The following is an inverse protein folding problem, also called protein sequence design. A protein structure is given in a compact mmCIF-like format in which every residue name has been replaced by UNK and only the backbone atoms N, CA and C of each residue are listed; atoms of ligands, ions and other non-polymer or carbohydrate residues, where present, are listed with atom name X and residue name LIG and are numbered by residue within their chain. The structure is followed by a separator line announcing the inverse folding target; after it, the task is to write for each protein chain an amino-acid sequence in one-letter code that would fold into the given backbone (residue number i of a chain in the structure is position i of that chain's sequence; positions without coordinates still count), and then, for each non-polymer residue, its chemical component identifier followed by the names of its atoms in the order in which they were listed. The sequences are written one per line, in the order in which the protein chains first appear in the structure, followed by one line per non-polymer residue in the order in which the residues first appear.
data_IF_370274843306
#
_entry.id   IF_370274843306
#
_cell.length_a   1.000
_cell.length_b   1.000
_cell.length_c   1.000
_cell.angle_alpha   90.00
_cell.angle_beta   90.00
_cell.angle_gamma   90.00
#
_symmetry.space_group_name_H-M   'P 1'
#
loop_
_entity.id
_entity.type
_entity.pdbx_description
1 polymer ?
#
# COMPACT_ATOMS: atom_id res chain seq x y z
N UNK A 1 36.45 3.39 -30.76
CA UNK A 1 34.91 4.29 -30.64
C UNK A 1 33.34 3.72 -31.14
N UNK A 2 33.52 3.27 -31.92
CA UNK A 2 31.76 2.35 -32.50
C UNK A 2 31.62 1.24 -30.84
N UNK A 3 32.44 0.59 -30.08
CA UNK A 3 32.06 -0.32 -28.81
C UNK A 3 31.80 0.76 -27.83
N UNK A 4 32.16 1.63 -27.53
CA UNK A 4 32.00 2.64 -26.44
C UNK A 4 30.43 3.47 -26.44
N UNK A 5 30.25 3.63 -27.96
CA UNK A 5 28.95 4.17 -28.20
C UNK A 5 27.70 3.19 -27.63
N UNK A 6 28.02 1.60 -28.39
CA UNK A 6 26.86 0.92 -28.09
C UNK A 6 27.00 0.18 -26.97
N UNK A 7 27.57 0.45 -26.25
CA UNK A 7 27.75 0.18 -24.31
C UNK A 7 26.95 1.31 -24.15
N UNK A 8 27.41 2.27 -24.37
CA UNK A 8 26.61 3.68 -24.04
C UNK A 8 24.91 3.81 -23.99
N UNK A 9 24.90 3.14 -25.03
CA UNK A 9 23.33 3.13 -25.87
C UNK A 9 22.58 1.73 -25.20
N UNK A 10 23.50 0.66 -24.61
CA UNK A 10 22.42 -0.91 -24.00
C UNK A 10 22.33 -0.35 -22.67
N UNK A 11 23.36 0.64 -21.77
CA UNK A 11 23.83 0.80 -20.73
C UNK A 11 22.19 1.87 -20.38
N UNK A 12 22.24 3.21 -21.46
CA UNK A 12 20.66 4.08 -21.20
C UNK A 12 19.46 3.17 -21.34
N UNK A 13 19.16 2.35 -21.80
CA UNK A 13 18.32 1.70 -22.54
C UNK A 13 18.01 0.85 -21.43
N UNK A 14 19.02 0.22 -20.67
CA UNK A 14 18.74 -0.59 -19.51
C UNK A 14 17.99 0.43 -18.46
N UNK A 15 18.70 1.59 -18.29
CA UNK A 15 17.85 2.32 -17.13
C UNK A 15 16.86 3.13 -17.38
N UNK A 16 16.24 3.00 -18.28
CA UNK A 16 15.18 3.60 -18.77
C UNK A 16 13.94 2.51 -18.61
N UNK A 17 14.09 0.77 -19.31
CA UNK A 17 13.74 0.01 -18.61
C UNK A 17 13.04 -0.32 -17.43
N UNK A 18 14.51 0.01 -17.03
CA UNK A 18 14.05 -0.41 -15.05
C UNK A 18 13.57 1.27 -14.39
N UNK A 19 13.74 2.14 -15.08
CA UNK A 19 12.90 2.93 -14.64
C UNK A 19 11.29 3.05 -14.76
N UNK A 20 10.88 2.61 -16.02
CA UNK A 20 9.61 2.16 -16.25
C UNK A 20 9.12 1.13 -15.45
N UNK A 21 10.00 -0.32 -15.21
CA UNK A 21 9.14 -0.69 -14.55
C UNK A 21 9.13 -0.45 -12.85
N UNK A 22 10.07 0.31 -12.69
CA UNK A 22 10.03 0.26 -11.02
C UNK A 22 8.68 1.48 -10.86
N UNK A 23 8.61 2.31 -11.86
CA UNK A 23 7.34 3.02 -11.60
C UNK A 23 5.90 2.05 -11.73
N UNK A 24 5.97 1.19 -12.80
CA UNK A 24 4.51 0.24 -12.72
C UNK A 24 4.65 -0.42 -11.06
N UNK A 25 5.54 -1.08 -10.67
CA UNK A 25 5.75 -1.79 -9.34
C UNK A 25 5.44 -0.59 -8.06
N UNK A 26 5.27 0.59 -8.27
CA UNK A 26 5.17 1.71 -7.40
C UNK A 26 3.54 1.67 -7.94
N UNK A 27 3.05 1.97 -8.82
CA UNK A 27 1.77 2.07 -9.20
C UNK A 27 0.74 0.84 -8.43
N UNK A 28 1.00 -0.37 -8.87
CA UNK A 28 0.72 -1.45 -8.54
C UNK A 28 0.37 -1.49 -7.03
N UNK A 29 1.74 -1.65 -6.15
CA UNK A 29 1.53 -1.19 -4.83
C UNK A 29 0.76 -0.38 -3.99
N UNK A 30 0.51 0.90 -4.71
CA UNK A 30 -0.65 1.91 -4.48
C UNK A 30 -2.08 1.14 -4.69
N UNK A 31 -2.22 0.44 -5.16
CA UNK A 31 -3.58 0.15 -6.33
C UNK A 31 -4.01 -0.62 -4.72
N UNK A 32 -2.93 -2.00 -4.88
CA UNK A 32 -3.30 -3.35 -3.59
C UNK A 32 -2.94 -2.16 -2.29
N UNK A 33 -2.74 -1.39 -2.08
CA UNK A 33 -2.37 -0.49 -0.76
C UNK A 33 -4.15 -0.20 -0.34
N UNK A 34 -4.48 0.70 -1.58
CA UNK A 34 -6.03 1.04 -1.83
C UNK A 34 -6.89 -0.05 -1.35
N UNK A 35 -6.89 -1.09 -2.24
CA UNK A 35 -8.07 -2.40 -2.31
C UNK A 35 -7.81 -2.64 -1.15
N UNK A 36 -6.94 -3.26 -0.47
CA UNK A 36 -7.04 -3.84 0.50
C UNK A 36 -7.09 -2.82 1.97
N UNK A 37 -7.49 -1.73 1.77
CA UNK A 37 -7.47 -1.07 2.90
C UNK A 37 -9.10 -0.75 2.62
N UNK A 38 -9.67 -0.71 1.63
CA UNK A 38 -10.94 -0.55 1.30
C UNK A 38 -11.98 -2.09 1.83
N UNK A 39 -11.25 -2.67 1.01
CA UNK A 39 -11.46 -4.17 1.61
C UNK A 39 -11.73 -4.78 3.00
N UNK A 40 -10.98 -4.52 3.67
CA UNK A 40 -10.43 -4.71 5.29
C UNK A 40 -11.65 -3.64 6.10
N UNK A 41 -11.91 -2.27 5.76
CA UNK A 41 -13.14 -1.70 6.12
C UNK A 41 -14.14 -1.99 6.10
N UNK A 42 -14.36 -2.56 4.57
CA UNK A 42 -16.17 -2.84 4.41
C UNK A 42 -16.21 -4.51 5.01
N UNK A 43 -15.44 -5.20 4.88
CA UNK A 43 -15.55 -6.63 5.96
C UNK A 43 -15.57 -6.63 6.90
N UNK A 44 -14.97 -5.41 8.13
CA UNK A 44 -14.94 -5.22 9.19
C UNK A 44 -16.38 -4.21 9.82
N UNK A 45 -16.80 -3.71 9.25
CA UNK A 45 -18.12 -2.83 8.76
C UNK A 45 -19.09 -3.65 8.76
N UNK A 46 -18.81 -4.40 7.84
CA UNK A 46 -20.34 -5.45 7.60
C UNK A 46 -20.42 -6.89 8.96
N UNK A 47 -19.56 -6.97 9.24
CA UNK A 47 -19.28 -7.70 10.29
C UNK A 47 -19.94 -7.67 11.61
N UNK A 48 -19.76 -5.70 11.83
CA UNK A 48 -20.03 -5.27 13.10
C UNK A 48 -21.48 -5.02 12.68
N UNK A 49 -21.87 -4.53 11.67
CA UNK A 49 -23.57 -4.41 11.43
C UNK A 49 -24.22 -5.79 11.74
N UNK A 50 -23.48 -7.17 11.09
CA UNK A 50 -24.04 -8.55 11.06
C UNK A 50 -24.48 -9.07 12.46
N UNK A 51 -23.60 -8.05 13.53
CA UNK A 51 -23.04 -8.32 14.97
C UNK A 51 -22.39 -9.62 15.18
N UNK A 52 -21.56 -9.82 14.24
CA UNK A 52 -20.73 -11.39 14.55
C UNK A 52 -19.01 -10.54 14.92
N UNK A 53 -19.23 -9.44 15.08
CA UNK A 53 -17.56 -9.02 15.48
C UNK A 53 -17.36 -7.78 16.33
N UNK A 54 -16.68 -7.43 16.94
CA UNK A 54 -16.58 -6.14 17.50
C UNK A 54 -15.19 -5.38 17.32
N UNK A 55 -15.40 -3.77 16.79
CA UNK A 55 -13.80 -3.37 16.47
C UNK A 55 -13.16 -3.43 18.27
N UNK A 56 -12.09 -4.11 18.06
CA UNK A 56 -11.31 -4.21 19.34
C UNK A 56 -10.34 -3.06 19.30
N UNK A 57 -9.86 -2.48 18.16
CA UNK A 57 -8.86 -1.33 18.51
C UNK A 57 -9.96 0.00 19.31
N UNK A 58 -9.56 0.25 20.22
CA UNK A 58 -10.00 1.02 20.78
C UNK A 58 -10.16 2.62 20.73
N UNK A 59 -9.00 3.15 19.62
CA UNK A 59 -8.62 4.01 18.85
C UNK A 59 -9.13 4.13 17.71
N UNK A 60 -9.89 2.78 17.22
CA UNK A 60 -10.68 3.04 15.75
C UNK A 60 -12.18 2.90 16.32
N UNK A 61 -13.11 4.19 15.24
CA UNK A 61 -14.24 4.17 15.79
C UNK A 61 -15.42 2.85 15.00
N UNK A 62 -16.40 2.21 15.44
CA UNK A 62 -17.32 1.86 14.95
C UNK A 62 -17.98 2.10 13.51
N UNK A 63 -17.91 3.61 13.48
CA UNK A 63 -18.39 4.38 12.50
C UNK A 63 -17.88 4.57 10.86
N UNK A 64 -18.64 3.82 10.30
CA UNK A 64 -17.76 3.41 8.90
C UNK A 64 -17.27 5.02 8.28
N UNK A 65 -17.62 5.87 8.60
CA UNK A 65 -17.31 7.14 7.55
C UNK A 65 -16.15 7.59 8.53
N UNK A 66 -16.00 7.97 9.88
CA UNK A 66 -14.78 8.07 10.77
C UNK A 66 -14.04 6.83 10.28
N UNK A 67 -13.99 6.01 10.33
CA UNK A 67 -13.04 4.88 9.63
C UNK A 67 -12.20 5.04 8.36
N UNK A 68 -12.98 5.51 7.44
CA UNK A 68 -12.74 5.80 6.08
C UNK A 68 -11.90 7.09 6.30
N UNK A 69 -11.95 8.31 7.44
CA UNK A 69 -11.21 9.18 7.20
C UNK A 69 -9.92 9.09 7.36
N UNK A 70 -9.62 8.46 8.67
CA UNK A 70 -9.05 7.81 9.37
C UNK A 70 -7.88 6.97 8.68
N UNK A 71 -8.49 5.80 8.17
CA UNK A 71 -7.47 4.85 7.38
C UNK A 71 -7.15 5.36 6.09
N UNK A 72 -7.58 6.01 5.41
CA UNK A 72 -7.53 6.76 4.07
C UNK A 72 -6.67 7.53 4.57
N UNK A 73 -6.55 8.65 5.22
CA UNK A 73 -5.64 9.58 5.92
C UNK A 73 -4.38 8.97 5.84
N UNK A 74 -4.12 7.81 6.77
CA UNK A 74 -3.22 7.25 6.61
C UNK A 74 -2.37 6.19 5.36
N UNK A 75 -3.15 5.88 4.73
CA UNK A 75 -3.15 5.07 3.70
C UNK A 75 -2.53 5.68 2.62
N UNK A 76 -2.75 7.13 2.25
CA UNK A 76 -2.55 8.61 1.39
C UNK A 76 -1.24 8.85 2.00
N UNK A 77 -1.04 9.29 3.36
CA UNK A 77 0.28 9.73 4.48
C UNK A 77 1.78 8.65 3.83
N UNK A 78 0.78 7.46 3.68
CA UNK A 78 2.18 6.50 3.73
C UNK A 78 2.28 5.89 2.65
N UNK A 79 1.60 6.02 1.76
CA UNK A 79 1.54 6.49 -0.07
C UNK A 79 2.50 7.26 -0.36
N UNK A 80 2.58 8.78 0.06
CA UNK A 80 3.17 9.51 -0.09
C UNK A 80 4.65 9.43 0.73
N UNK A 81 4.76 8.55 0.87
CA UNK A 81 6.11 8.45 1.94
C UNK A 81 6.89 7.86 0.88
N UNK A 82 6.19 6.64 0.61
CA UNK A 82 6.62 5.63 -0.37
C UNK A 82 7.26 6.19 -1.78
N UNK A 83 6.47 7.70 -1.85
CA UNK A 83 6.43 8.18 -3.52
C UNK A 83 7.65 8.85 -2.79
N UNK A 84 7.73 9.61 -1.94
CA UNK A 84 8.83 10.22 -1.49
C UNK A 84 10.29 9.44 -1.27
N UNK A 85 10.44 8.37 -0.86
CA UNK A 85 11.64 7.62 -0.66
C UNK A 85 12.02 6.85 -1.85
N UNK A 86 11.32 6.98 -2.61
CA UNK A 86 10.99 6.49 -3.99
C UNK A 86 11.87 7.56 -5.08
N UNK A 87 11.88 8.13 -4.89
CA UNK A 87 11.96 9.90 -5.99
C UNK A 87 13.50 10.20 -5.21
N UNK A 88 13.75 9.81 -3.94
CA UNK A 88 15.10 10.05 -3.02
C UNK A 88 15.98 8.70 -3.77
N UNK A 89 15.63 7.77 -4.54
CA UNK A 89 16.06 6.13 -4.85
C UNK A 89 16.52 5.33 -3.54
N UNK A 90 15.69 5.61 -2.20
CA UNK A 90 15.74 4.92 -1.05
C UNK A 90 15.69 3.41 -1.39
N UNK A 91 16.11 3.15 -0.75
CA UNK A 91 16.67 0.95 -1.42
C UNK A 91 14.81 0.61 -0.79
N UNK A 92 14.57 0.83 0.08
CA UNK A 92 13.48 0.22 0.87
C UNK A 92 11.90 1.28 0.57
N UNK A 93 11.83 1.95 -0.20
CA UNK A 93 10.71 2.84 -0.68
C UNK A 93 9.10 2.04 -0.86
N UNK A 94 9.63 0.65 -0.88
CA UNK A 94 7.98 -0.29 -1.05
C UNK A 94 7.57 -0.53 0.57
N UNK A 95 8.25 -0.40 1.60
CA UNK A 95 8.28 -0.97 2.33
C UNK A 95 6.83 -0.14 2.94
N UNK A 96 6.92 1.26 2.82
CA UNK A 96 5.69 2.22 3.27
C UNK A 96 3.86 0.98 3.39
N UNK A 97 4.07 1.04 1.32
CA UNK A 97 2.88 0.24 1.42
C UNK A 97 3.08 -1.54 1.13
N UNK A 98 4.28 -2.17 1.80
CA UNK A 98 4.13 -3.40 2.11
C UNK A 98 3.10 -3.64 3.30
N UNK A 99 3.90 -2.89 4.09
CA UNK A 99 3.19 -2.66 5.58
C UNK A 99 1.85 -2.41 5.68
N UNK A 100 1.04 -1.72 4.50
CA UNK A 100 -0.37 -1.39 5.17
C UNK A 100 -0.48 -2.60 4.10
N UNK A 101 -0.23 -3.27 2.97
CA UNK A 101 -0.62 -4.24 2.70
C UNK A 101 -0.92 -5.81 3.97
N UNK A 102 0.07 -5.55 4.26
CA UNK A 102 0.65 -7.02 5.18
C UNK A 102 -0.92 -6.71 6.14
N UNK A 103 -0.80 -6.02 6.76
CA UNK A 103 -1.94 -5.40 7.57
C UNK A 103 -3.61 -5.45 7.56
N UNK A 104 -3.66 -4.92 6.58
CA UNK A 104 -5.05 -5.20 5.92
C UNK A 104 -5.03 -6.65 5.62
N UNK A 105 -4.22 -6.88 4.64
CA UNK A 105 -4.15 -8.65 4.20
C UNK A 105 -4.81 -9.37 5.54
N UNK A 106 -3.60 -9.19 6.76
CA UNK A 106 -4.44 -9.77 8.32
C UNK A 106 -5.47 -9.41 8.03
N UNK A 107 -6.00 -8.69 8.60
CA UNK A 107 -7.71 -8.21 8.67
C UNK A 107 -8.11 -9.04 7.92
N UNK A 108 -8.50 -9.04 6.59
CA UNK A 108 -8.81 -9.46 5.82
C UNK A 108 -8.82 -10.93 5.76
N UNK A 109 -7.57 -11.85 5.43
CA UNK A 109 -7.51 -13.45 5.47
C UNK A 109 -7.68 -14.15 6.56
N UNK A 110 -7.43 -13.45 7.85
CA UNK A 110 -7.30 -14.02 9.22
C UNK A 110 -8.88 -13.27 9.79
N UNK A 111 -9.61 -12.76 9.59
CA UNK A 111 -10.49 -12.37 10.43
C UNK A 111 -10.14 -12.00 11.21
N UNK A 112 -8.89 -11.46 11.73
CA UNK A 112 -8.98 -10.24 12.91
C UNK A 112 -9.48 -8.83 13.17
N UNK A 113 -10.68 -9.41 13.22
CA UNK A 113 -11.53 -8.40 13.56
C UNK A 113 -11.48 -8.24 15.10
N UNK A 114 -10.64 -7.74 15.78
CA UNK A 114 -10.54 -7.89 17.57
C UNK A 114 -11.52 -8.09 18.11
N UNK A 115 -12.10 -9.61 18.45
CA UNK A 115 -13.07 -9.83 19.08
C UNK A 115 -12.63 -9.62 20.22
N UNK A 116 -13.26 -8.72 21.28
CA UNK A 116 -13.69 -8.86 22.76
C UNK A 116 -15.02 -7.98 23.02
#
# INVERSE_FOLDING_TARGET
MKKAIFSLILFTCLTVQGMEAADKKFALLTVLTMASTVADIELTQHCIRAGTCREGNPLLPSDRKKVYAMQLGLTVGLSYLAYKWRKDDYQHWWVPQAALIAGHGMGIGFGLRFVW
#
